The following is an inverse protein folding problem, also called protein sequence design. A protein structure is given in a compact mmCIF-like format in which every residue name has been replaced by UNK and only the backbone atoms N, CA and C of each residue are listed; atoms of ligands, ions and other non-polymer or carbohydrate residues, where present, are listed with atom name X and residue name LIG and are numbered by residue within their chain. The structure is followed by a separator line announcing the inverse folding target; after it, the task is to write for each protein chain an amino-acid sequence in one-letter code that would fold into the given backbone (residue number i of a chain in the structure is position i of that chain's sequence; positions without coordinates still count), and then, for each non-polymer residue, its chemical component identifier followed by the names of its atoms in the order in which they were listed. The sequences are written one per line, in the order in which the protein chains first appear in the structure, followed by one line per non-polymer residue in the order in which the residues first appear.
data_IF_493557904509
#
_entry.id   IF_493557904509
#
_cell.length_a   1.000
_cell.length_b   1.000
_cell.length_c   1.000
_cell.angle_alpha   90.00
_cell.angle_beta   90.00
_cell.angle_gamma   90.00
#
_symmetry.space_group_name_H-M   'P 1'
#
loop_
_entity.id
_entity.type
_entity.pdbx_description
1 polymer ?
#
# COMPACT_ATOMS: atom_id res chain seq x y z
N UNK A 1 22.15 -0.20 6.64
CA UNK A 1 22.26 -0.59 5.20
C UNK A 1 20.99 0.90 4.83
N UNK A 2 21.16 1.17 3.96
CA UNK A 2 20.63 2.21 2.68
C UNK A 2 19.22 2.21 2.31
N UNK A 3 18.46 2.80 2.69
CA UNK A 3 16.52 2.17 2.74
C UNK A 3 16.27 1.96 1.08
N UNK A 4 15.46 1.28 0.92
CA UNK A 4 14.93 1.00 -0.69
C UNK A 4 14.60 1.99 -1.52
N UNK A 5 14.77 2.32 -2.44
CA UNK A 5 13.50 2.79 -3.16
C UNK A 5 12.04 2.55 -3.14
N UNK A 6 11.16 3.06 -2.83
CA UNK A 6 9.84 2.94 -3.27
C UNK A 6 8.97 3.09 -4.28
N UNK A 7 8.77 2.13 -5.31
CA UNK A 7 8.31 2.13 -6.74
C UNK A 7 6.94 2.00 -6.65
N UNK A 8 6.34 2.60 -6.73
CA UNK A 8 4.38 2.30 -6.70
C UNK A 8 3.91 2.36 -7.77
N UNK A 9 3.19 1.25 -8.55
CA UNK A 9 3.06 0.52 -9.67
C UNK A 9 1.36 1.90 -9.99
N UNK A 10 1.32 1.75 -11.36
CA UNK A 10 0.27 2.52 -11.56
C UNK A 10 -1.21 2.72 -10.67
N UNK A 11 -1.42 1.34 -10.56
CA UNK A 11 -2.78 1.02 -9.82
C UNK A 11 -2.18 1.30 -8.99
N UNK A 12 -1.16 1.18 -8.18
CA UNK A 12 -1.49 1.67 -6.46
C UNK A 12 -1.75 3.31 -6.20
N UNK A 13 -1.15 3.82 -7.66
CA UNK A 13 -1.00 5.41 -7.59
C UNK A 13 -2.07 5.92 -7.44
N UNK A 14 -3.27 5.32 -8.30
CA UNK A 14 -4.39 4.96 -7.98
C UNK A 14 -5.54 5.50 -7.34
N UNK A 15 -5.07 3.82 -6.53
CA UNK A 15 -5.49 4.08 -5.11
C UNK A 15 -5.57 4.54 -4.19
N UNK A 16 -4.14 5.54 -4.26
CA UNK A 16 -3.56 6.55 -3.44
C UNK A 16 -4.71 8.11 -3.94
N UNK A 17 -4.80 8.30 -4.96
CA UNK A 17 -5.56 9.73 -5.73
C UNK A 17 -7.32 9.56 -5.20
N UNK A 18 -7.70 7.86 -5.23
CA UNK A 18 -8.90 7.78 -5.05
C UNK A 18 -9.18 7.52 -2.95
N UNK A 19 -8.18 7.40 -2.53
CA UNK A 19 -8.17 7.62 -1.04
C UNK A 19 -8.43 8.95 -0.68
N UNK A 20 -7.69 9.53 -1.57
CA UNK A 20 -7.72 11.63 -1.21
C UNK A 20 -8.56 12.11 -1.53
N UNK A 21 -8.87 11.71 -2.53
CA UNK A 21 -10.36 12.22 -2.94
C UNK A 21 -11.51 11.47 -2.26
N UNK A 22 -11.85 10.58 -1.56
CA UNK A 22 -12.36 10.17 -0.73
C UNK A 22 -12.65 10.68 0.69
N UNK A 23 -10.99 11.44 1.18
CA UNK A 23 -11.20 11.74 2.48
C UNK A 23 -11.33 13.24 2.18
N UNK A 24 -11.00 13.99 0.83
CA UNK A 24 -11.40 15.21 0.53
C UNK A 24 -12.38 15.54 0.68
N UNK A 25 -13.41 14.61 -0.41
CA UNK A 25 -15.21 14.97 -0.10
C UNK A 25 -15.80 14.28 1.35
N UNK A 26 -15.76 14.07 2.11
CA UNK A 26 -16.14 12.91 2.93
C UNK A 26 -15.80 13.73 4.46
N UNK A 27 -14.54 14.30 5.13
CA UNK A 27 -13.77 14.17 5.78
C UNK A 27 -13.12 15.61 5.85
N UNK A 28 -12.97 16.29 4.78
CA UNK A 28 -12.01 17.12 4.65
C UNK A 28 -10.42 17.22 4.34
N UNK A 29 -10.14 18.77 4.04
CA UNK A 29 -8.68 18.38 3.51
C UNK A 29 -8.10 18.04 4.90
N UNK A 30 -7.87 18.40 5.84
CA UNK A 30 -6.84 17.85 7.13
C UNK A 30 -6.87 16.74 6.95
N UNK A 31 -8.43 15.43 7.07
CA UNK A 31 -8.27 14.21 6.68
C UNK A 31 -7.45 13.46 5.62
N UNK A 32 -7.46 14.25 4.33
CA UNK A 32 -7.00 13.91 3.13
C UNK A 32 -5.27 14.00 3.75
N UNK A 33 -4.90 15.09 4.19
CA UNK A 33 -3.24 15.28 4.35
C UNK A 33 -2.95 14.25 5.08
N UNK A 34 -3.68 14.46 6.20
CA UNK A 34 -3.01 13.11 7.52
C UNK A 34 -3.33 11.26 6.90
N UNK A 35 -3.59 11.29 5.69
CA UNK A 35 -3.98 10.01 5.06
C UNK A 35 -1.85 10.34 4.00
N UNK A 36 -1.88 11.15 3.38
CA UNK A 36 -0.52 11.12 2.88
C UNK A 36 0.56 10.94 3.64
N UNK A 37 0.25 11.68 4.92
CA UNK A 37 1.19 11.39 6.10
C UNK A 37 1.65 9.94 6.51
N UNK A 38 0.36 9.37 6.60
CA UNK A 38 0.03 8.42 7.22
C UNK A 38 0.94 7.31 5.93
N UNK A 39 0.52 7.31 5.03
CA UNK A 39 1.15 6.69 4.14
C UNK A 39 3.17 6.84 3.71
N UNK A 40 3.67 8.32 4.02
CA UNK A 40 4.18 8.45 3.44
C UNK A 40 5.42 7.86 5.00
N UNK A 41 5.02 8.24 5.71
CA UNK A 41 5.24 7.18 6.90
C UNK A 41 5.78 5.36 7.10
N UNK A 42 4.33 5.19 6.35
CA UNK A 42 4.26 3.79 5.99
C UNK A 42 5.59 3.15 5.07
N UNK A 43 5.71 4.11 3.87
CA UNK A 43 6.40 4.11 2.79
C UNK A 43 8.40 4.05 3.53
N UNK A 44 8.44 4.89 4.33
CA UNK A 44 9.35 4.71 4.73
C UNK A 44 10.07 3.84 5.56
N UNK A 45 9.00 3.46 7.11
CA UNK A 45 8.87 1.60 7.16
C UNK A 45 9.75 1.13 6.21
N UNK A 46 8.64 0.98 5.41
CA UNK A 46 9.08 -0.33 4.02
C UNK A 46 10.60 -0.61 3.82
N UNK A 47 10.40 0.86 3.18
CA UNK A 47 11.99 1.11 2.77
C UNK A 47 13.02 0.44 3.79
N UNK A 48 12.92 0.85 4.93
CA UNK A 48 14.13 0.19 5.80
C UNK A 48 13.73 -1.15 6.30
N UNK A 49 12.44 -1.33 6.47
CA UNK A 49 12.24 -2.75 7.34
C UNK A 49 11.33 -3.53 6.24
N UNK A 50 12.29 -3.97 4.35
CA UNK A 50 10.98 -4.70 3.90
C UNK A 50 10.56 -5.93 4.70
N UNK A 51 10.95 -6.56 5.56
CA UNK A 51 11.13 -8.35 5.56
C UNK A 51 9.56 -7.94 6.83
N UNK A 52 9.54 -6.53 7.81
CA UNK A 52 8.39 -6.81 8.54
C UNK A 52 7.06 -6.65 8.60
N UNK A 53 6.62 -6.28 6.98
CA UNK A 53 4.99 -6.44 6.12
C UNK A 53 4.79 -8.25 6.41
N UNK A 54 3.21 -8.49 6.45
CA UNK A 54 2.91 -9.27 6.97
C UNK A 54 2.66 -10.37 5.48
N UNK A 55 3.26 -11.80 5.44
CA UNK A 55 2.87 -12.39 4.72
C UNK A 55 1.80 -13.11 4.08
N UNK A 56 0.83 -12.95 4.95
CA UNK A 56 -0.39 -13.70 5.23
C UNK A 56 -1.22 -13.31 4.09
N UNK A 57 -1.35 -12.23 3.04
CA UNK A 57 -1.77 -12.39 1.49
C UNK A 57 -0.67 -13.73 0.40
N UNK A 58 0.40 -13.88 0.99
CA UNK A 58 1.44 -14.51 0.10
C UNK A 58 1.12 -15.68 -0.06
N UNK A 59 0.29 -15.98 1.03
CA UNK A 59 -0.34 -17.84 0.93
C UNK A 59 -1.30 -17.79 0.76
N UNK A 60 -2.32 -17.16 0.83
CA UNK A 60 -4.01 -17.10 0.28
C UNK A 60 -3.86 -16.74 -1.30
N UNK A 61 -3.02 -16.45 -1.95
CA UNK A 61 -3.43 -15.75 -3.06
C UNK A 61 -2.14 -16.47 -4.08
N UNK A 62 -1.35 -17.02 -3.32
CA UNK A 62 -0.17 -17.75 -4.03
C UNK A 62 0.67 -17.00 -5.03
N UNK A 63 1.08 -15.92 -4.06
CA UNK A 63 1.91 -14.63 -4.36
C UNK A 63 3.53 -15.04 -3.48
N UNK A 64 4.00 -15.55 -3.94
CA UNK A 64 5.29 -15.63 -3.14
C UNK A 64 6.04 -14.47 -2.99
N UNK A 65 6.39 -13.59 -1.80
CA UNK A 65 6.71 -12.47 -1.28
C UNK A 65 6.38 -11.16 -1.50
N UNK A 66 4.82 -11.22 -1.35
CA UNK A 66 3.76 -10.60 -1.24
C UNK A 66 3.55 -10.01 0.24
N UNK A 67 3.75 -9.22 0.69
CA UNK A 67 4.10 -8.50 1.83
C UNK A 67 2.32 -7.44 2.09
N UNK A 68 2.19 -7.30 3.58
CA UNK A 68 1.58 -6.03 3.52
C UNK A 68 1.87 -4.90 4.97
N UNK A 69 1.37 -4.01 4.94
CA UNK A 69 1.70 -3.22 5.77
C UNK A 69 0.73 -2.23 6.05
N UNK A 70 0.10 -1.99 7.38
CA UNK A 70 -1.35 -1.38 7.65
C UNK A 70 -0.43 0.13 7.66
N UNK A 71 -1.54 1.16 7.43
CA UNK A 71 -1.00 2.67 7.99
C UNK A 71 -1.65 3.10 9.49
N UNK A 72 -1.38 3.62 10.06
CA UNK A 72 -1.92 4.21 11.05
C UNK A 72 -2.90 5.48 11.18
N UNK A 73 -3.82 5.10 11.73
CA UNK A 73 -4.93 5.67 11.70
C UNK A 73 -6.02 5.58 11.00
N UNK A 74 -6.04 5.35 9.43
CA UNK A 74 -6.37 4.90 8.39
C UNK A 74 -6.38 3.52 8.02
N UNK A 75 -7.36 2.77 7.79
CA UNK A 75 -7.91 1.77 7.81
C UNK A 75 -7.62 1.06 6.32
N UNK A 76 -5.97 1.65 5.52
CA UNK A 76 -5.47 0.84 4.69
C UNK A 76 -4.25 -0.02 5.23
N UNK A 77 -4.46 -1.05 3.43
CA UNK A 77 -3.11 -1.93 3.86
C UNK A 77 -2.13 -1.40 2.64
N UNK A 78 -0.58 -1.11 2.46
CA UNK A 78 0.01 -1.45 1.54
C UNK A 78 0.51 -2.49 1.13
N UNK A 79 0.66 -2.80 0.11
CA UNK A 79 0.93 -4.01 -0.36
C UNK A 79 2.20 -3.92 -1.54
N UNK A 80 2.84 -4.96 -1.29
CA UNK A 80 4.42 -4.55 -1.66
C UNK A 80 5.38 -6.01 -1.66
N UNK A 81 5.82 -5.81 -3.14
CA UNK A 81 7.33 -7.23 -2.91
C UNK A 81 8.51 -6.22 -2.63
N UNK A 82 9.54 -7.30 -1.86
CA UNK A 82 10.81 -6.43 -2.21
C UNK A 82 11.85 -7.00 -2.67
N UNK A 83 11.93 -6.13 -4.01
CA UNK A 83 12.95 -6.32 -4.83
C UNK A 83 14.38 -6.09 -4.46
N UNK A 84 15.13 -6.68 -5.25
CA UNK A 84 16.85 -6.65 -4.98
C UNK A 84 17.13 -5.04 -4.77
N UNK A 85 16.97 -4.40 -5.48
CA UNK A 85 17.21 -2.52 -5.71
C UNK A 85 15.70 -1.48 -5.16
N UNK A 86 14.33 -2.40 -5.13
CA UNK A 86 13.45 -1.45 -4.71
C UNK A 86 12.36 -2.05 -4.09
N UNK A 87 12.08 -1.60 -3.49
CA UNK A 87 10.17 -1.74 -2.97
C UNK A 87 9.40 -1.47 -3.72
N UNK A 88 8.77 -2.94 -4.36
CA UNK A 88 7.54 -2.99 -6.02
C UNK A 88 6.44 -2.41 -5.14
N UNK A 89 5.58 -1.55 -4.97
CA UNK A 89 3.83 -1.46 -4.19
C UNK A 89 3.17 -1.58 -5.45
N UNK A 90 2.36 -2.43 -4.89
CA UNK A 90 0.88 -3.60 -5.87
C UNK A 90 0.00 -2.42 -5.78
N UNK A 91 -0.27 -2.40 -4.42
CA UNK A 91 -1.47 -1.92 -4.23
C UNK A 91 -1.67 -1.27 -2.76
N UNK A 92 -3.08 -0.15 -2.53
CA UNK A 92 -2.74 0.59 -1.51
C UNK A 92 -4.32 0.32 -1.41
N UNK A 93 -4.54 -0.50 -0.23
CA UNK A 93 -6.50 -1.25 -0.29
C UNK A 93 -6.93 -0.94 1.12
N UNK A 94 -8.13 -0.41 1.12
CA UNK A 94 -9.04 -0.50 2.53
C UNK A 94 -8.94 -2.05 3.01
N UNK A 95 -8.79 -1.93 4.66
CA UNK A 95 -8.81 -3.13 5.01
C UNK A 95 -9.90 -3.96 4.86
N UNK A 96 -11.21 -3.37 4.99
CA UNK A 96 -12.75 -3.84 4.71
C UNK A 96 -12.71 -4.50 3.54
N UNK A 97 -11.97 -4.56 2.76
CA UNK A 97 -12.92 -4.79 1.45
C UNK A 97 -12.01 -6.37 0.73
N UNK A 98 -13.03 -6.65 -0.39
CA UNK A 98 -12.19 -7.92 -0.55
C UNK A 98 -10.80 -8.46 -1.29
N UNK A 99 -9.73 -8.20 -0.45
CA UNK A 99 -8.47 -7.88 -0.91
C UNK A 99 -8.37 -8.88 -2.01
N UNK A 100 -8.87 -10.23 -1.80
CA UNK A 100 -8.32 -11.31 -2.81
C UNK A 100 -8.73 -10.93 -4.02
N UNK A 101 -10.40 -10.66 -3.97
CA UNK A 101 -10.53 -9.66 -5.38
C UNK A 101 -10.12 -8.83 -6.00
N UNK A 102 -9.75 -7.97 -4.99
CA UNK A 102 -9.25 -6.85 -5.78
C UNK A 102 -7.61 -6.60 -6.24
N UNK A 103 -6.99 -7.60 -5.74
CA UNK A 103 -5.61 -7.86 -5.99
C UNK A 103 -5.84 -8.61 -7.54
N UNK A 104 -6.40 -9.26 -7.61
CA UNK A 104 -6.88 -10.03 -8.63
C UNK A 104 -6.97 -8.78 -9.99
N UNK A 105 -7.14 -7.92 -9.82
CA UNK A 105 -7.35 -6.85 -11.10
C UNK A 105 -6.50 -6.58 -11.60
N UNK A 106 -6.81 -6.63 -13.18
CA UNK A 106 -5.46 -6.44 -14.15
C UNK A 106 -5.12 -4.87 -13.72
N UNK A 107 -3.89 -4.89 -13.91
CA UNK A 107 -2.82 -3.52 -13.78
C UNK A 107 -3.51 -2.48 -15.07
N UNK A 108 -3.47 -1.31 -15.06
CA UNK A 108 -3.72 -0.39 -15.95
C UNK A 108 -5.36 -0.04 -16.56
N UNK A 109 -6.08 -1.05 -15.62
CA UNK A 109 -7.82 -1.07 -15.94
C UNK A 109 -8.20 0.04 -14.93
#
# INVERSE_FOLDING_TARGET
MSPKRIIPRQRANRDIDEAVDYYLRDAGEKAALGFIDALDRAYRHIARHPATGSPRYAHELDLPGLRSWPLKRYPYLVFYVERDDHIDVWRILHAERDIPAWMREPEGT
#
